data_IF_032954615106
#
_entry.id   IF_032954615106
#
_cell.length_a   1.000
_cell.length_b   1.000
_cell.length_c   1.000
_cell.angle_alpha   90.00
_cell.angle_beta   90.00
_cell.angle_gamma   90.00
#
_symmetry.space_group_name_H-M   'P 1'
#
loop_
_entity.id
_entity.type
_entity.pdbx_description
1 polymer ?
#
# COMPACT_ATOMS: atom_id res chain seq x y z
N UNK A 1 -30.95 23.14 13.79
CA UNK A 1 -30.29 21.82 13.53
C UNK A 1 -31.66 20.77 13.81
N UNK A 2 -31.89 19.82 12.29
CA UNK A 2 -31.88 18.37 12.28
C UNK A 2 -30.39 18.36 11.28
N UNK A 3 -29.64 17.09 11.51
CA UNK A 3 -28.28 16.55 10.92
C UNK A 3 -28.92 16.04 9.50
N UNK A 4 -28.70 16.45 8.12
CA UNK A 4 -29.25 16.46 7.02
C UNK A 4 -28.43 14.72 6.63
N UNK A 5 -29.04 13.87 6.42
CA UNK A 5 -28.60 12.39 5.80
C UNK A 5 -28.14 12.71 4.35
N UNK A 6 -27.29 11.47 4.00
CA UNK A 6 -26.41 11.34 2.11
C UNK A 6 -25.87 12.31 1.45
N UNK A 7 -24.68 11.89 1.84
CA UNK A 7 -23.60 11.72 0.66
C UNK A 7 -23.63 10.84 0.23
N UNK A 8 -23.01 10.17 -0.82
CA UNK A 8 -23.36 10.84 -1.90
C UNK A 8 -22.91 9.78 -2.77
N UNK A 9 -23.41 9.67 -4.14
CA UNK A 9 -23.72 9.16 -5.18
C UNK A 9 -21.98 8.27 -5.51
N UNK A 10 -21.39 6.97 -5.53
CA UNK A 10 -20.68 6.48 -6.45
C UNK A 10 -20.72 5.18 -6.78
N UNK A 11 -21.57 5.42 -8.46
CA UNK A 11 -21.28 4.07 -9.46
C UNK A 11 -21.30 4.63 -11.01
N UNK A 12 -20.79 4.36 -11.56
CA UNK A 12 -20.28 3.53 -12.62
C UNK A 12 -19.00 2.72 -13.04
N UNK A 13 -19.69 1.33 -13.20
CA UNK A 13 -19.39 0.64 -14.42
C UNK A 13 -17.51 0.80 -15.50
N UNK A 14 -17.03 -0.46 -14.81
CA UNK A 14 -16.07 -0.79 -16.17
C UNK A 14 -15.01 0.07 -16.53
N UNK A 15 -13.50 0.08 -16.04
CA UNK A 15 -12.53 -0.04 -16.54
C UNK A 15 -11.43 0.64 -15.49
N UNK A 16 -11.60 0.75 -14.21
CA UNK A 16 -10.48 1.07 -12.77
C UNK A 16 -9.95 -0.13 -12.44
N UNK A 17 -10.31 -1.08 -12.99
CA UNK A 17 -9.72 -3.07 -12.23
C UNK A 17 -9.01 -3.28 -13.13
N UNK A 18 -8.83 -2.62 -14.10
CA UNK A 18 -7.41 -3.43 -15.28
C UNK A 18 -6.47 -2.28 -15.33
N UNK A 19 -6.82 -0.95 -14.60
CA UNK A 19 -5.22 -0.17 -14.15
C UNK A 19 -4.67 -0.15 -12.79
N UNK A 20 -5.19 -1.53 -11.87
CA UNK A 20 -4.64 -1.72 -10.47
C UNK A 20 -3.57 -2.54 -10.96
N UNK A 21 -3.84 -3.27 -11.62
CA UNK A 21 -2.78 -4.34 -11.93
C UNK A 21 -1.14 -3.64 -12.63
N UNK A 22 -1.31 -2.44 -13.16
CA UNK A 22 -0.03 -1.64 -13.24
C UNK A 22 0.43 -1.01 -12.18
N UNK A 23 -0.25 -1.25 -11.10
CA UNK A 23 0.55 -0.12 -9.75
C UNK A 23 1.57 -1.04 -9.79
N UNK A 24 2.93 -1.15 -10.16
CA UNK A 24 4.21 -1.68 -9.66
C UNK A 24 4.51 -1.10 -8.44
N UNK A 25 3.67 0.13 -7.88
CA UNK A 25 4.15 0.70 -6.92
C UNK A 25 2.62 1.04 -6.00
N UNK A 26 3.53 0.59 -5.11
CA UNK A 26 2.51 0.10 -3.01
C UNK A 26 3.21 1.63 -2.42
N UNK A 27 2.32 2.52 -1.88
CA UNK A 27 2.56 2.83 -0.67
C UNK A 27 2.68 2.57 0.56
N UNK A 28 2.83 2.94 1.89
CA UNK A 28 3.00 2.45 2.98
C UNK A 28 1.56 2.09 3.47
N UNK A 29 0.69 2.60 3.29
CA UNK A 29 -0.77 2.04 3.44
C UNK A 29 -1.26 0.91 2.59
N UNK A 30 -0.98 1.05 1.17
CA UNK A 30 -1.21 0.07 0.67
C UNK A 30 -1.01 -1.24 1.44
N UNK A 31 0.67 -1.39 1.76
CA UNK A 31 1.65 -2.71 2.09
C UNK A 31 0.77 -2.48 3.31
N UNK A 32 0.40 -1.63 4.37
CA UNK A 32 -0.16 -1.67 5.87
C UNK A 32 -1.42 -2.69 5.40
N UNK A 33 -2.08 -2.52 4.50
CA UNK A 33 -3.33 -2.75 4.62
C UNK A 33 -3.37 -4.21 3.73
N UNK A 34 -2.34 -4.53 2.91
CA UNK A 34 -2.20 -6.14 2.32
C UNK A 34 -1.49 -7.21 3.58
N UNK A 35 -0.67 -6.46 4.28
CA UNK A 35 0.00 -7.10 5.60
C UNK A 35 -1.10 -7.33 6.60
N UNK A 36 -2.20 -6.50 6.40
CA UNK A 36 -2.79 -6.72 7.98
C UNK A 36 -2.17 -6.11 9.01
N UNK A 37 -1.52 -5.00 8.76
CA UNK A 37 -0.64 -4.14 10.46
C UNK A 37 -0.73 -2.87 10.07
N UNK A 38 -0.08 -2.34 11.14
CA UNK A 38 -0.50 -0.94 11.03
C UNK A 38 0.38 -0.19 10.59
N UNK A 39 0.18 0.95 10.30
CA UNK A 39 1.47 1.72 8.83
C UNK A 39 2.22 2.12 10.21
N UNK A 40 2.06 1.88 11.40
CA UNK A 40 3.64 2.28 12.59
C UNK A 40 4.39 1.10 12.33
N UNK A 41 3.66 0.49 12.27
CA UNK A 41 4.63 -1.35 12.33
C UNK A 41 5.61 -1.33 10.92
N UNK A 42 4.57 -1.10 9.62
CA UNK A 42 5.51 -1.15 8.82
C UNK A 42 6.64 -0.05 8.86
N UNK A 43 6.16 1.20 9.51
CA UNK A 43 7.24 2.30 9.52
C UNK A 43 8.72 1.45 10.54
N UNK A 44 8.67 1.11 11.85
CA UNK A 44 9.29 -0.23 12.54
C UNK A 44 10.21 -1.07 11.74
N UNK A 45 9.53 -1.77 10.85
CA UNK A 45 9.23 -2.94 10.11
C UNK A 45 10.61 -2.07 8.69
N UNK A 46 10.22 -1.04 8.28
CA UNK A 46 10.97 -0.47 7.04
C UNK A 46 12.54 -0.12 7.85
N UNK A 47 12.27 0.60 9.04
CA UNK A 47 13.61 0.90 10.02
C UNK A 47 14.90 0.19 10.23
N UNK A 48 14.25 -1.27 10.86
CA UNK A 48 14.93 -2.13 10.64
C UNK A 48 14.88 -3.10 9.41
N UNK A 49 15.02 -2.46 8.82
CA UNK A 49 15.17 -3.41 7.19
C UNK A 49 14.47 -4.32 7.03
N UNK A 50 14.11 -4.76 7.68
CA UNK A 50 13.34 -6.14 7.71
C UNK A 50 12.26 -6.06 6.40
N UNK A 51 11.44 -5.08 5.37
CA UNK A 51 10.57 -5.37 4.92
C UNK A 51 11.63 -4.45 3.90
N UNK A 52 11.27 -4.76 2.62
CA UNK A 52 12.17 -4.19 0.98
C UNK A 52 11.31 -3.02 0.77
N UNK A 53 11.66 -1.82 0.79
CA UNK A 53 11.82 -0.64 0.31
C UNK A 53 12.48 -0.16 -0.74
N UNK A 54 11.98 1.00 -1.51
CA UNK A 54 12.71 1.99 -2.12
C UNK A 54 12.45 3.83 -1.94
N UNK A 55 13.98 3.65 -1.67
CA UNK A 55 13.97 5.44 -1.72
C UNK A 55 14.11 5.88 -2.85
N UNK A 56 13.67 7.08 -3.72
CA UNK A 56 13.68 8.12 -4.36
C UNK A 56 15.46 8.32 -4.04
N UNK A 57 16.34 8.56 -4.96
CA UNK A 57 17.51 9.52 -5.45
C UNK A 57 17.39 11.54 -4.77
N UNK A 58 16.53 11.79 -5.02
CA UNK A 58 15.97 12.99 -5.45
C UNK A 58 15.35 12.64 -3.79
N UNK A 59 15.49 13.25 -2.74
CA UNK A 59 14.67 13.13 -1.65
C UNK A 59 12.94 12.61 -1.56
N UNK A 60 12.06 12.20 -1.17
CA UNK A 60 11.05 11.98 -1.66
C UNK A 60 10.48 10.30 -0.60
N UNK A 61 9.19 10.21 -0.99
CA UNK A 61 8.35 9.45 -0.13
C UNK A 61 9.16 7.30 -0.34
N UNK A 62 8.59 7.07 0.72
CA UNK A 62 9.08 5.83 0.82
C UNK A 62 8.05 4.54 -0.22
N UNK A 63 8.68 4.15 -1.55
CA UNK A 63 7.71 3.53 -2.41
C UNK A 63 8.16 2.01 -2.13
N UNK A 64 6.93 1.15 -2.32
CA UNK A 64 7.04 -0.34 -2.44
C UNK A 64 6.55 -0.99 -3.49
N UNK A 65 7.49 -1.97 -4.04
CA UNK A 65 6.83 -2.98 -4.88
C UNK A 65 6.26 -4.00 -4.67
N UNK A 66 5.16 -4.31 -4.80
CA UNK A 66 4.58 -5.10 -4.60
C UNK A 66 5.03 -6.70 -4.63
N UNK A 67 5.48 -7.08 -5.66
CA UNK A 67 6.79 -8.25 -6.26
C UNK A 67 8.01 -8.20 -5.20
N UNK A 68 8.40 -7.45 -4.71
CA UNK A 68 9.59 -7.70 -3.70
C UNK A 68 9.01 -8.05 -2.29
N UNK A 69 7.41 -7.32 -1.75
CA UNK A 69 6.56 -7.40 -1.03
C UNK A 69 6.33 -9.30 -0.54
N UNK A 70 5.69 -9.42 -2.04
CA UNK A 70 5.73 -10.84 -1.96
C UNK A 70 6.69 -11.85 -1.98
N UNK A 71 7.69 -11.28 -2.56
CA UNK A 71 8.96 -12.65 -2.50
C UNK A 71 9.68 -12.50 -1.14
N UNK A 72 9.11 -10.95 -0.33
CA UNK A 72 9.97 -11.09 1.10
C UNK A 72 8.58 -11.98 2.12
N UNK A 73 7.83 -12.00 1.71
CA UNK A 73 6.89 -12.75 2.38
C UNK A 73 6.76 -14.40 2.38
N UNK A 74 7.57 -14.96 0.98
CA UNK A 74 7.68 -16.10 0.87
C UNK A 74 8.88 -16.75 1.52
N UNK A 75 9.91 -15.57 1.88
CA UNK A 75 11.31 -15.89 2.11
C UNK A 75 11.52 -15.99 3.26
N UNK A 76 10.38 -15.37 4.07
CA UNK A 76 10.26 -15.25 5.37
C UNK A 76 9.83 -16.37 6.16
N UNK A 77 8.95 -17.11 4.90
CA UNK A 77 7.78 -18.63 5.34
C UNK A 77 8.69 -20.03 5.23
N UNK A 78 9.89 -19.86 4.42
CA UNK A 78 10.70 -20.79 4.75
C UNK A 78 11.52 -21.19 5.92
#
# INVERSE_FOLDING_TARGET
MPRSTMKEKINPSSNEEELLFDKRIWTIEEVATFLNLSVKTIYNKTSRREIPYRKPKRGGRLYFLPDEILNWIDDGLR
#
